data_IF_666262514596
#
_entry.id   IF_666262514596
#
_cell.length_a   1.000
_cell.length_b   1.000
_cell.length_c   1.000
_cell.angle_alpha   90.00
_cell.angle_beta   90.00
_cell.angle_gamma   90.00
#
_symmetry.space_group_name_H-M   'P 1'
#
loop_
_entity.id
_entity.type
_entity.pdbx_description
1 polymer ?
#
# COMPACT_ATOMS: atom_id res chain seq x y z
N UNK A 1 21.42 67.78 -40.68
CA UNK A 1 20.34 66.87 -39.91
C UNK A 1 20.31 65.90 -39.75
N UNK A 2 21.51 65.19 -38.80
CA UNK A 2 20.95 63.37 -38.55
C UNK A 2 20.18 63.42 -37.28
N UNK A 3 19.17 63.24 -37.56
CA UNK A 3 18.30 62.51 -36.28
C UNK A 3 18.72 61.17 -35.74
N UNK A 4 19.19 60.80 -34.46
CA UNK A 4 19.19 60.14 -33.40
C UNK A 4 18.48 59.55 -33.11
N UNK A 5 17.77 58.13 -33.52
CA UNK A 5 16.67 56.94 -33.14
C UNK A 5 17.17 56.37 -31.82
N UNK A 6 16.35 56.97 -31.03
CA UNK A 6 16.89 55.95 -29.18
C UNK A 6 15.97 54.64 -29.50
N UNK A 7 16.59 53.45 -29.42
CA UNK A 7 15.68 52.49 -29.53
C UNK A 7 15.65 52.09 -28.05
N UNK A 8 14.46 51.73 -27.37
CA UNK A 8 14.41 51.24 -25.88
C UNK A 8 14.15 49.64 -26.26
N UNK A 9 15.05 49.20 -25.86
CA UNK A 9 14.65 47.39 -25.40
C UNK A 9 14.51 47.85 -24.61
N UNK A 10 12.58 47.25 -24.28
CA UNK A 10 11.95 46.48 -22.96
C UNK A 10 12.64 45.21 -23.34
N UNK A 11 13.49 44.73 -21.80
CA UNK A 11 13.18 43.13 -21.74
C UNK A 11 11.66 43.12 -21.11
N UNK A 12 10.56 42.63 -21.40
CA UNK A 12 9.28 41.74 -21.12
C UNK A 12 10.74 40.57 -20.06
N UNK A 13 10.14 40.94 -18.90
CA UNK A 13 10.84 39.73 -17.78
C UNK A 13 9.29 38.67 -17.79
N UNK A 14 8.87 37.75 -18.76
CA UNK A 14 7.63 36.86 -18.45
C UNK A 14 8.02 35.93 -17.54
N UNK A 15 7.63 36.57 -15.99
CA UNK A 15 7.34 35.68 -14.94
C UNK A 15 6.61 34.69 -15.11
N UNK A 16 6.64 33.62 -15.52
CA UNK A 16 5.89 32.16 -15.54
C UNK A 16 5.70 32.30 -14.26
N UNK A 17 4.28 31.54 -14.08
CA UNK A 17 3.74 30.85 -12.76
C UNK A 17 4.34 29.72 -12.90
N UNK A 18 4.85 29.43 -11.43
CA UNK A 18 5.57 28.07 -11.33
C UNK A 18 4.68 27.30 -10.99
N UNK A 19 3.34 26.80 -11.46
CA UNK A 19 2.38 25.96 -11.40
C UNK A 19 3.11 24.81 -10.25
N UNK A 20 2.84 24.76 -9.11
CA UNK A 20 3.16 23.64 -8.46
C UNK A 20 2.14 22.55 -8.28
N UNK A 21 3.52 21.36 -8.39
CA UNK A 21 2.17 20.52 -8.51
C UNK A 21 1.21 19.84 -6.85
N UNK A 22 0.23 19.51 -7.53
CA UNK A 22 -0.87 18.86 -6.69
C UNK A 22 -1.07 17.43 -5.89
N UNK A 23 -0.88 16.89 -4.61
CA UNK A 23 -0.80 15.47 -4.29
C UNK A 23 -1.87 15.10 -4.55
N UNK A 24 -2.25 14.22 -5.48
CA UNK A 24 -3.05 13.14 -6.20
C UNK A 24 -3.53 11.79 -5.36
N UNK A 25 -2.48 11.21 -4.82
CA UNK A 25 -2.41 10.36 -3.97
C UNK A 25 -1.86 10.06 -2.45
N UNK A 26 -2.24 9.76 -1.28
CA UNK A 26 -1.40 9.22 -0.57
C UNK A 26 -1.27 10.68 0.85
N UNK A 27 -1.05 10.56 1.97
CA UNK A 27 0.25 9.26 2.33
C UNK A 27 -0.11 8.00 2.70
N UNK A 28 0.52 7.03 2.04
CA UNK A 28 0.01 5.53 2.64
C UNK A 28 1.26 5.00 2.85
N UNK A 29 0.93 3.68 3.53
CA UNK A 29 2.02 3.21 4.27
C UNK A 29 2.13 1.66 3.63
N UNK A 30 3.55 1.24 3.49
CA UNK A 30 3.62 -0.17 3.10
C UNK A 30 5.38 -0.65 4.11
N UNK A 31 4.46 -1.75 4.32
CA UNK A 31 5.45 -2.68 5.33
C UNK A 31 5.67 -4.01 4.53
N UNK A 32 7.30 -4.22 4.33
CA UNK A 32 7.79 -4.92 3.13
C UNK A 32 8.85 -5.83 3.92
N UNK A 33 8.35 -6.48 5.47
CA UNK A 33 9.28 -7.13 5.70
C UNK A 33 10.36 -7.31 6.28
N UNK A 34 10.53 -6.15 6.67
CA UNK A 34 11.37 -5.44 7.76
C UNK A 34 11.42 -4.81 8.81
N UNK A 35 11.54 -5.75 9.94
CA UNK A 35 10.50 -4.60 11.41
C UNK A 35 11.28 -3.04 11.82
N UNK A 36 12.67 -3.01 11.40
CA UNK A 36 13.30 -1.88 11.19
C UNK A 36 12.74 -0.94 10.45
N UNK A 37 11.79 -1.00 9.70
CA UNK A 37 11.49 -0.30 8.44
C UNK A 37 10.09 0.03 8.09
N UNK A 38 9.94 1.75 7.59
CA UNK A 38 8.41 2.03 6.95
C UNK A 38 8.41 2.52 5.84
N UNK A 39 8.15 2.16 4.62
CA UNK A 39 7.81 2.50 3.84
C UNK A 39 7.02 4.06 3.33
N UNK A 40 6.87 4.46 3.23
CA UNK A 40 5.81 6.43 2.62
C UNK A 40 5.86 6.09 1.16
N UNK A 41 4.59 6.56 0.94
CA UNK A 41 4.53 6.35 -0.86
C UNK A 41 3.51 7.72 -0.74
N UNK A 42 3.52 8.64 -1.83
CA UNK A 42 2.45 9.50 -2.42
C UNK A 42 2.65 9.76 -3.65
N UNK A 43 1.95 10.47 -4.39
CA UNK A 43 1.80 10.60 -6.41
C UNK A 43 1.27 12.23 -5.95
N UNK A 44 2.37 13.40 -6.92
CA UNK A 44 1.58 14.14 -7.74
C UNK A 44 1.11 14.17 -8.76
N UNK A 45 0.46 15.43 -9.43
CA UNK A 45 0.52 15.47 -10.77
C UNK A 45 1.51 15.94 -11.71
N UNK A 46 2.47 16.14 -11.41
CA UNK A 46 3.39 16.91 -12.34
C UNK A 46 4.87 16.95 -10.86
N UNK A 47 5.74 16.75 -12.12
CA UNK A 47 7.40 16.51 -11.66
C UNK A 47 7.46 17.32 -10.58
N UNK A 48 7.93 16.83 -8.82
CA UNK A 48 8.11 18.10 -8.08
C UNK A 48 8.69 17.18 -7.26
N UNK A 49 10.00 17.51 -6.49
CA UNK A 49 10.57 17.32 -5.13
C UNK A 49 9.49 17.24 -3.82
N UNK A 50 9.52 16.36 -3.11
CA UNK A 50 9.36 16.59 -1.84
C UNK A 50 10.53 16.41 -0.61
N UNK A 51 10.42 16.35 0.39
CA UNK A 51 10.91 16.17 2.03
C UNK A 51 9.81 15.38 2.61
N UNK A 52 10.57 14.19 2.99
CA UNK A 52 10.26 13.63 4.43
C UNK A 52 10.49 13.70 5.92
N UNK A 53 9.91 14.29 6.96
CA UNK A 53 10.84 14.29 8.20
C UNK A 53 10.37 13.31 8.79
N UNK A 54 10.62 12.59 10.24
CA UNK A 54 9.87 11.71 10.50
C UNK A 54 10.41 11.94 11.96
N UNK A 55 9.84 11.54 13.48
CA UNK A 55 10.42 11.86 15.03
C UNK A 55 9.43 10.86 15.62
N UNK A 56 9.79 10.66 17.00
CA UNK A 56 8.95 10.06 18.00
C UNK A 56 8.03 11.15 18.71
N UNK A 57 8.24 12.09 18.42
CA UNK A 57 6.82 13.05 18.55
C UNK A 57 7.20 13.91 16.95
N UNK A 58 5.87 15.24 16.80
CA UNK A 58 5.34 15.77 16.39
C UNK A 58 6.74 17.22 15.71
N UNK A 59 7.69 16.90 16.35
CA UNK A 59 8.82 18.33 16.33
C UNK A 59 9.83 17.35 15.01
N UNK A 60 9.17 16.31 14.47
CA UNK A 60 10.09 15.18 13.68
C UNK A 60 11.57 15.21 13.34
N UNK A 61 12.21 15.04 14.85
CA UNK A 61 13.82 15.07 15.06
C UNK A 61 14.68 14.08 14.45
N UNK A 62 13.64 12.55 14.10
CA UNK A 62 14.70 11.59 14.01
C UNK A 62 15.54 11.55 12.76
N UNK A 63 14.84 12.25 11.58
CA UNK A 63 15.66 12.54 10.53
C UNK A 63 14.74 12.91 9.46
N UNK A 64 15.40 13.55 8.07
CA UNK A 64 14.84 13.61 7.44
C UNK A 64 15.14 12.57 5.54
N UNK A 65 14.75 13.19 5.05
CA UNK A 65 14.89 12.83 3.55
C UNK A 65 14.33 13.19 2.44
N UNK A 66 15.28 13.80 0.99
CA UNK A 66 14.74 14.60 -0.30
C UNK A 66 14.25 13.13 -0.57
N UNK A 67 13.11 13.49 -2.03
CA UNK A 67 11.97 12.51 -2.67
C UNK A 67 12.21 13.31 -4.02
N UNK A 68 12.57 12.35 -5.05
CA UNK A 68 12.54 12.92 -5.85
C UNK A 68 11.76 11.61 -6.73
N UNK A 69 10.59 12.05 -7.30
CA UNK A 69 9.52 10.43 -8.25
C UNK A 69 10.63 9.64 -8.50
N UNK A 70 9.37 8.21 -8.46
CA UNK A 70 10.60 7.04 -9.55
C UNK A 70 10.25 7.54 -10.82
N UNK A 71 9.34 8.50 -11.12
CA UNK A 71 9.24 8.46 -12.67
C UNK A 71 8.26 9.45 -12.95
N UNK A 72 8.86 10.27 -13.82
CA UNK A 72 8.25 11.39 -14.19
C UNK A 72 7.06 10.97 -15.27
N UNK A 73 6.61 9.71 -15.63
CA UNK A 73 5.36 9.60 -16.39
C UNK A 73 4.39 8.79 -14.88
N UNK A 74 5.24 8.55 -13.97
CA UNK A 74 3.96 8.18 -13.02
C UNK A 74 3.92 9.14 -11.59
N UNK A 75 4.69 10.04 -11.60
CA UNK A 75 4.72 11.21 -10.43
C UNK A 75 4.85 10.40 -9.11
N UNK A 76 5.29 9.12 -9.06
CA UNK A 76 4.99 8.07 -7.75
C UNK A 76 6.18 8.74 -6.93
N UNK A 77 6.43 8.77 -6.18
CA UNK A 77 7.04 9.19 -4.58
C UNK A 77 6.65 7.57 -3.86
N UNK A 78 8.24 6.94 -3.26
CA UNK A 78 8.49 5.90 -2.49
C UNK A 78 9.71 6.49 -1.45
N UNK A 79 9.68 6.65 -0.77
CA UNK A 79 10.61 6.53 1.00
C UNK A 79 10.67 5.39 2.26
N UNK A 80 11.70 5.02 2.43
CA UNK A 80 11.93 3.86 3.32
C UNK A 80 12.35 4.75 4.43
N UNK A 81 11.58 5.44 5.25
CA UNK A 81 11.86 5.20 7.04
C UNK A 81 13.11 3.82 7.33
N UNK A 82 14.29 4.02 7.72
CA UNK A 82 14.84 2.96 8.44
C UNK A 82 15.74 3.22 9.79
N UNK A 83 16.40 1.96 10.55
CA UNK A 83 16.13 2.55 11.64
C UNK A 83 15.66 2.65 12.98
N UNK A 84 14.14 1.90 12.47
CA UNK A 84 12.76 2.12 13.50
C UNK A 84 13.42 1.27 14.72
N UNK A 85 12.99 1.98 15.85
CA UNK A 85 12.74 0.66 17.08
C UNK A 85 11.35 -0.21 16.84
N UNK A 86 11.66 -1.45 17.10
CA UNK A 86 10.53 -2.34 17.60
C UNK A 86 9.09 -1.46 18.09
N UNK A 87 7.74 -2.07 17.61
CA UNK A 87 6.76 -1.15 18.47
C UNK A 87 6.60 0.06 19.00
N UNK A 88 7.13 0.97 18.33
CA UNK A 88 7.51 2.43 18.38
C UNK A 88 6.62 3.27 17.69
N UNK A 89 6.07 3.96 18.47
CA UNK A 89 5.01 5.09 17.66
C UNK A 89 5.93 6.71 16.47
N UNK A 90 5.81 6.51 15.48
CA UNK A 90 6.09 7.58 14.95
C UNK A 90 5.80 8.15 14.00
N UNK A 91 5.61 9.86 14.39
CA UNK A 91 5.35 10.97 13.39
C UNK A 91 6.35 11.33 11.83
N UNK A 92 5.28 11.31 10.98
CA UNK A 92 6.07 12.18 10.02
C UNK A 92 5.32 13.33 9.22
N UNK A 93 5.75 13.85 8.79
CA UNK A 93 5.80 14.99 7.54
C UNK A 93 5.99 14.92 6.50
N UNK A 94 5.14 15.27 5.15
CA UNK A 94 5.88 15.52 3.71
C UNK A 94 5.71 16.28 3.39
N UNK A 95 6.97 17.15 2.97
CA UNK A 95 6.38 18.37 2.57
C UNK A 95 6.90 18.48 0.61
N UNK A 96 5.73 19.00 -0.13
CA UNK A 96 5.97 19.00 -1.56
C UNK A 96 5.43 20.19 -1.74
N UNK A 97 5.88 21.34 -2.42
CA UNK A 97 6.40 22.54 -2.21
C UNK A 97 5.31 23.57 -1.65
N UNK A 98 4.07 23.99 -1.71
CA UNK A 98 3.39 25.03 -0.41
C UNK A 98 2.71 23.31 0.31
N UNK A 99 2.34 22.15 -0.46
CA UNK A 99 1.65 21.02 0.55
C UNK A 99 2.59 20.51 1.45
N UNK A 100 1.89 20.44 2.87
CA UNK A 100 2.00 19.63 4.20
C UNK A 100 1.29 18.61 4.31
N UNK A 101 1.86 17.33 4.07
CA UNK A 101 1.24 16.00 4.22
C UNK A 101 1.41 15.63 5.88
N UNK A 102 0.38 14.80 6.20
CA UNK A 102 1.19 14.53 7.53
C UNK A 102 0.42 13.00 8.34
N UNK A 103 1.18 12.25 8.79
CA UNK A 103 0.76 11.27 9.56
C UNK A 103 1.39 10.52 10.53
N UNK A 104 1.33 9.12 11.23
CA UNK A 104 1.60 8.97 11.80
C UNK A 104 1.91 7.24 11.92
N UNK A 105 2.45 5.81 12.36
CA UNK A 105 2.37 4.42 12.20
C UNK A 105 3.13 4.08 13.54
N UNK A 106 2.88 2.98 13.63
CA UNK A 106 3.34 1.89 15.00
C UNK A 106 4.86 1.30 14.27
N UNK A 107 6.07 1.04 14.37
CA UNK A 107 6.66 0.23 13.72
C UNK A 107 6.59 -1.35 14.24
N UNK A 108 6.78 -2.15 13.45
CA UNK A 108 6.64 -3.29 13.22
C UNK A 108 7.24 -4.28 14.91
N UNK A 109 6.19 -4.54 15.70
CA UNK A 109 6.69 -5.84 16.66
C UNK A 109 7.65 -6.22 16.54
N UNK A 110 8.78 -6.80 17.61
CA UNK A 110 9.98 -7.42 17.69
C UNK A 110 9.53 -8.95 17.14
N UNK A 111 10.39 -9.56 16.74
CA UNK A 111 10.41 -10.86 16.39
C UNK A 111 10.07 -11.65 17.75
N UNK A 112 10.50 -11.28 18.97
CA UNK A 112 9.62 -12.14 20.07
C UNK A 112 9.11 -11.84 20.49
N UNK A 113 7.78 -10.87 20.36
CA UNK A 113 6.33 -10.65 20.76
C UNK A 113 5.42 -11.93 20.40
N UNK A 114 4.66 -12.57 21.33
CA UNK A 114 4.23 -13.69 21.34
C UNK A 114 2.51 -13.35 20.53
N UNK A 115 1.95 -12.22 21.17
CA UNK A 115 0.95 -12.17 20.51
C UNK A 115 0.81 -10.93 19.69
N UNK A 116 -0.18 -10.49 18.73
CA UNK A 116 -0.64 -9.15 18.24
C UNK A 116 -1.72 -9.09 18.03
N UNK A 117 -2.27 -8.04 17.42
CA UNK A 117 -3.77 -7.18 17.01
C UNK A 117 -3.70 -6.73 15.49
N UNK A 118 -4.10 -7.27 14.74
CA UNK A 118 -4.22 -6.65 13.32
C UNK A 118 -5.84 -6.66 12.46
N UNK A 119 -5.72 -5.83 11.42
CA UNK A 119 -7.55 -5.52 10.76
C UNK A 119 -7.10 -6.15 9.47
N UNK A 120 -8.64 -6.58 9.05
CA UNK A 120 -8.36 -7.44 8.08
C UNK A 120 -9.55 -6.75 7.23
N UNK A 121 -9.86 -6.80 6.24
CA UNK A 121 -11.00 -6.10 5.13
C UNK A 121 -10.85 -6.30 3.59
N UNK A 122 -11.71 -6.17 2.49
CA UNK A 122 -11.53 -5.85 1.38
C UNK A 122 -12.61 -5.55 0.54
N UNK A 123 -12.66 -5.44 -0.64
CA UNK A 123 -13.29 -5.52 -1.65
C UNK A 123 -13.80 -3.61 -1.72
N UNK A 124 -12.90 -2.87 -1.54
CA UNK A 124 -13.36 -1.57 -1.32
C UNK A 124 -13.48 -0.55 -2.46
N UNK A 125 -13.31 -1.49 -4.07
CA UNK A 125 -13.97 -0.54 -4.66
C UNK A 125 -15.19 -0.13 -5.20
N UNK A 126 -15.50 1.22 -5.96
CA UNK A 126 -16.71 1.10 -6.43
C UNK A 126 -17.84 2.00 -5.97
N UNK A 127 -17.81 2.26 -4.43
CA UNK A 127 -18.24 3.06 -3.52
C UNK A 127 -17.09 3.83 -2.88
N UNK A 128 -16.66 4.60 -2.96
CA UNK A 128 -15.58 5.47 -1.53
C UNK A 128 -16.57 6.07 -0.48
N UNK A 129 -17.66 5.97 -0.20
CA UNK A 129 -18.38 6.36 1.03
C UNK A 129 -18.34 5.41 2.01
N UNK A 130 -18.95 4.48 1.42
CA UNK A 130 -19.21 2.76 1.70
C UNK A 130 -17.76 2.71 2.66
N UNK A 131 -16.75 2.83 1.79
CA UNK A 131 -15.20 2.63 2.06
C UNK A 131 -14.78 3.36 3.01
N UNK A 132 -15.23 4.81 3.37
CA UNK A 132 -14.92 5.74 4.17
C UNK A 132 -15.66 5.15 5.36
N UNK A 133 -16.87 4.49 5.41
CA UNK A 133 -17.42 4.66 6.86
C UNK A 133 -16.85 3.46 7.39
N UNK A 134 -16.20 2.37 6.24
CA UNK A 134 -15.24 1.05 6.93
C UNK A 134 -14.42 1.87 7.34
N UNK A 135 -13.34 2.47 7.16
CA UNK A 135 -12.22 3.36 7.50
C UNK A 135 -12.61 4.36 8.14
N UNK A 136 -13.70 4.87 8.81
CA UNK A 136 -14.04 5.35 10.11
C UNK A 136 -14.09 4.66 10.72
N UNK A 137 -15.00 3.27 11.11
CA UNK A 137 -14.52 2.62 12.10
C UNK A 137 -13.46 1.68 12.37
N UNK A 138 -12.30 1.44 11.41
CA UNK A 138 -10.72 0.98 11.89
C UNK A 138 -10.26 2.13 12.46
N UNK A 139 -10.43 3.39 12.07
CA UNK A 139 -9.78 4.69 13.03
C UNK A 139 -10.36 4.69 14.53
N UNK A 140 -11.73 4.28 14.57
CA UNK A 140 -12.48 4.41 15.84
C UNK A 140 -11.51 3.18 16.79
N UNK A 141 -11.20 2.12 16.11
CA UNK A 141 -11.11 0.99 16.71
C UNK A 141 -9.22 1.11 17.18
N UNK A 142 -8.44 1.65 16.22
CA UNK A 142 -6.97 1.45 16.75
C UNK A 142 -6.83 2.90 17.48
N UNK A 143 -7.70 3.53 17.47
CA UNK A 143 -7.47 4.67 18.35
C UNK A 143 -7.90 4.65 19.70
N UNK A 144 -9.44 3.65 20.15
CA UNK A 144 -9.03 3.49 21.16
C UNK A 144 -8.26 2.16 21.29
N UNK A 145 -8.14 1.47 20.89
CA UNK A 145 -6.74 0.42 21.08
C UNK A 145 -5.83 1.13 20.84
N UNK A 146 -4.65 1.17 21.10
CA UNK A 146 -3.30 1.42 20.40
C UNK A 146 -3.06 0.17 20.05
N UNK A 147 -3.12 -1.09 20.62
CA UNK A 147 -2.61 -2.37 20.04
C UNK A 147 -3.01 -2.98 18.68
N UNK A 148 -4.15 -2.32 17.96
CA UNK A 148 -4.64 -2.35 16.56
C UNK A 148 -3.90 -1.70 15.80
N UNK A 149 -3.05 -0.39 16.21
CA UNK A 149 -2.42 0.72 14.95
C UNK A 149 -1.01 -0.07 14.81
N UNK A 150 -1.03 -1.21 14.46
CA UNK A 150 0.02 -2.21 13.75
C UNK A 150 -0.59 -2.23 12.03
N UNK A 151 -0.20 -3.62 11.20
CA UNK A 151 -0.58 -3.65 9.76
C UNK A 151 -2.50 -3.90 9.76
N UNK A 152 -2.47 -3.45 8.25
CA UNK A 152 -3.93 -3.57 7.79
C UNK A 152 -3.72 -4.58 6.77
N UNK A 153 -4.31 -5.86 6.61
CA UNK A 153 -4.36 -6.47 5.47
C UNK A 153 -5.86 -6.35 5.02
N UNK A 154 -4.92 -6.39 3.39
CA UNK A 154 -6.64 -5.80 2.57
C UNK A 154 -6.43 -7.21 1.59
N UNK A 155 -7.38 -7.72 1.15
CA UNK A 155 -8.00 -9.22 0.73
C UNK A 155 -8.12 -8.78 -0.67
N UNK A 156 -7.88 -7.78 -1.57
CA UNK A 156 -8.07 -7.50 -2.87
C UNK A 156 -9.09 -6.72 -3.38
N UNK A 157 -9.38 -6.08 -4.41
CA UNK A 157 -10.28 -5.42 -5.22
C UNK A 157 -10.34 -4.23 -4.56
N UNK A 158 -9.25 -3.60 -4.83
CA UNK A 158 -9.65 -2.10 -4.12
C UNK A 158 -9.90 -1.02 -5.25
N UNK A 159 -9.76 -1.19 -6.08
CA UNK A 159 -9.94 -0.48 -7.84
C UNK A 159 -11.13 -0.82 -8.75
N UNK A 160 -12.09 -0.75 -9.25
CA UNK A 160 -12.90 -1.13 -9.94
C UNK A 160 -12.06 -1.69 -11.35
N UNK A 161 -11.63 -0.96 -11.57
CA UNK A 161 -10.84 -0.68 -13.29
C UNK A 161 -9.43 -0.94 -12.28
N UNK A 162 -8.55 -1.95 -12.43
CA UNK A 162 -7.15 -1.83 -11.60
C UNK A 162 -5.79 -1.16 -12.94
N UNK A 163 -6.48 -1.55 -14.03
CA UNK A 163 -5.97 -1.07 -14.88
C UNK A 163 -6.17 0.64 -15.39
N UNK A 164 -6.71 1.07 -14.64
CA UNK A 164 -7.13 2.43 -14.78
C UNK A 164 -6.63 3.30 -13.33
N UNK A 165 -5.86 4.53 -13.73
CA UNK A 165 -5.17 5.30 -12.81
C UNK A 165 -6.11 6.01 -12.21
N UNK A 166 -7.57 6.60 -13.07
CA UNK A 166 -8.86 7.24 -12.21
C UNK A 166 -9.34 6.42 -11.25
N UNK A 167 -9.23 5.33 -11.67
CA UNK A 167 -10.70 4.48 -10.77
C UNK A 167 -9.51 3.87 -9.55
N UNK A 168 -8.09 3.96 -9.32
CA UNK A 168 -7.28 4.09 -8.23
C UNK A 168 -7.65 5.08 -6.89
N UNK A 169 -7.59 6.45 -8.26
CA UNK A 169 -7.49 7.72 -8.18
C UNK A 169 -9.33 7.73 -6.90
N UNK A 170 -10.34 7.48 -7.89
CA UNK A 170 -11.77 7.58 -7.12
C UNK A 170 -11.81 6.52 -5.84
N UNK A 171 -11.57 5.29 -6.18
CA UNK A 171 -11.46 4.23 -5.47
C UNK A 171 -11.18 4.20 -3.95
N UNK A 172 -9.74 3.93 -3.97
CA UNK A 172 -8.78 3.48 -2.67
C UNK A 172 -8.04 4.75 -2.62
N UNK A 173 -7.88 5.68 -3.28
CA UNK A 173 -6.88 6.79 -2.76
C UNK A 173 -7.90 8.13 -3.17
N UNK A 174 -9.11 8.20 -2.51
CA UNK A 174 -9.75 9.96 -2.72
C UNK A 174 -9.23 10.78 -1.87
N UNK A 175 -9.02 11.50 -2.03
CA UNK A 175 -8.63 12.61 -1.48
C UNK A 175 -9.63 13.76 -0.78
N UNK A 176 -11.00 13.49 -1.21
CA UNK A 176 -11.63 13.76 -0.43
C UNK A 176 -12.78 13.04 0.80
N UNK A 177 -12.28 11.62 1.28
CA UNK A 177 -12.37 10.96 2.46
C UNK A 177 -11.51 11.18 3.08
N UNK A 178 -12.11 11.96 4.26
CA UNK A 178 -10.84 12.36 5.43
C UNK A 178 -10.84 10.69 6.00
N UNK A 179 -11.42 10.07 6.44
CA UNK A 179 -11.51 8.78 6.91
C UNK A 179 -10.38 7.37 6.24
N UNK A 180 -10.82 7.34 4.90
CA UNK A 180 -9.47 7.08 4.28
C UNK A 180 -8.11 7.35 3.92
N UNK A 181 -8.35 8.61 3.99
CA UNK A 181 -6.74 9.49 4.11
C UNK A 181 -6.52 9.24 5.34
N UNK A 182 -6.76 9.27 6.67
CA UNK A 182 -6.17 9.21 7.99
C UNK A 182 -6.36 7.91 8.48
N UNK A 183 -6.74 6.45 7.73
CA UNK A 183 -6.68 5.01 7.31
C UNK A 183 -5.00 4.62 7.22
N UNK A 184 -5.10 5.42 6.01
CA UNK A 184 -3.63 5.04 5.24
C UNK A 184 -2.48 5.89 5.55
N UNK A 185 -2.91 7.09 6.18
CA UNK A 185 -1.71 7.95 6.46
C UNK A 185 -1.04 7.21 7.95
N UNK A 186 -1.93 6.32 8.88
CA UNK A 186 -1.92 5.92 10.35
C UNK A 186 -1.80 4.15 9.98
N UNK A 187 -1.65 3.28 9.42
CA UNK A 187 -1.32 1.97 9.38
C UNK A 187 -1.26 1.92 7.57
N UNK A 188 0.16 0.63 7.95
CA UNK A 188 0.39 -0.12 6.89
C UNK A 188 -0.39 -0.84 6.35
N UNK A 189 -0.53 -0.81 5.13
CA UNK A 189 -1.81 -1.60 4.39
C UNK A 189 -0.90 -3.00 3.71
N UNK A 190 -1.48 -3.71 3.62
CA UNK A 190 -0.61 -5.48 3.16
C UNK A 190 -1.64 -5.38 2.46
N UNK A 191 -1.61 -6.09 1.34
CA UNK A 191 -2.55 -6.08 0.22
C UNK A 191 -1.96 -7.35 -0.47
N UNK A 192 -3.13 -8.21 -1.09
CA UNK A 192 -3.13 -9.34 -2.09
C UNK A 192 -4.27 -8.84 -3.23
N UNK A 193 -3.64 -9.15 -4.93
CA UNK A 193 -4.52 -9.10 -5.80
C UNK A 193 -6.20 -9.43 -5.48
N UNK A 194 -7.15 -8.92 -6.35
CA UNK A 194 -8.39 -9.69 -6.46
C UNK A 194 -8.72 -9.29 -8.31
N UNK A 195 -9.65 -9.82 -8.24
CA UNK A 195 -9.85 -9.86 -10.08
C UNK A 195 -10.07 -8.59 -10.48
N UNK A 196 -10.26 -7.56 -9.88
CA UNK A 196 -10.55 -6.23 -10.50
C UNK A 196 -9.20 -5.86 -10.62
N UNK A 197 -8.23 -5.93 -9.85
CA UNK A 197 -6.86 -5.26 -10.24
C UNK A 197 -6.22 -5.33 -11.71
N UNK A 198 -6.84 -6.12 -12.64
CA UNK A 198 -6.64 -6.11 -13.88
C UNK A 198 -5.95 -6.64 -14.37
N UNK A 199 -4.49 -6.31 -15.01
CA UNK A 199 -3.48 -6.81 -15.34
C UNK A 199 -2.17 -6.92 -14.11
N UNK A 200 -2.67 -6.21 -12.84
CA UNK A 200 -1.76 -5.98 -11.77
C UNK A 200 -0.38 -4.98 -11.83
N UNK A 201 -0.83 -4.47 -13.16
CA UNK A 201 0.55 -3.01 -13.49
C UNK A 201 0.71 -2.55 -12.62
N UNK A 202 -0.82 -1.78 -11.92
CA UNK A 202 -0.71 -0.48 -11.38
C UNK A 202 -1.09 -1.36 -9.59
N UNK A 203 -1.43 -2.27 -9.59
CA UNK A 203 -1.45 -3.14 -8.27
C UNK A 203 0.07 -2.76 -8.09
N UNK A 204 0.81 -3.12 -8.46
CA UNK A 204 2.33 -3.46 -8.23
C UNK A 204 3.44 -2.09 -8.29
N UNK A 205 2.43 -1.07 -9.09
CA UNK A 205 2.79 0.19 -8.69
C UNK A 205 2.49 0.83 -7.36
N UNK A 206 1.79 0.81 -7.49
CA UNK A 206 1.10 1.10 -5.75
C UNK A 206 1.25 0.02 -4.50
N UNK A 207 1.49 -1.19 -4.44
CA UNK A 207 2.18 -2.19 -3.44
C UNK A 207 3.43 -2.62 -4.35
N UNK A 208 4.09 -2.02 -4.29
CA UNK A 208 5.72 -2.32 -5.02
C UNK A 208 6.61 -2.91 -3.56
N UNK A 209 6.46 -4.56 -3.22
CA UNK A 209 6.09 -5.61 -2.06
C UNK A 209 7.94 -5.57 -3.00
N UNK A 210 8.81 -6.52 -2.09
CA UNK A 210 9.51 -7.87 -2.27
C UNK A 210 8.64 -8.66 -3.15
N UNK A 211 7.79 -8.46 -4.42
CA UNK A 211 7.36 -10.16 -5.30
C UNK A 211 8.33 -11.16 -5.27
N UNK A 212 8.54 -12.37 -5.33
CA UNK A 212 9.23 -13.32 -5.41
C UNK A 212 8.94 -14.06 -7.32
N UNK A 213 7.96 -13.49 -7.40
CA UNK A 213 7.38 -13.76 -9.28
C UNK A 213 6.75 -12.44 -9.49
N UNK A 214 5.24 -13.10 -9.40
CA UNK A 214 4.28 -12.06 -10.19
C UNK A 214 4.09 -11.06 -9.42
N UNK A 215 2.43 -11.69 -8.37
CA UNK A 215 2.38 -10.85 -7.45
C UNK A 215 2.29 -11.49 -6.01
N UNK A 216 2.80 -12.31 -5.60
CA UNK A 216 3.04 -12.95 -4.74
C UNK A 216 4.44 -13.25 -4.00
N UNK A 217 4.00 -13.07 -2.43
CA UNK A 217 5.57 -12.53 -1.33
C UNK A 217 5.25 -13.19 -0.43
N UNK A 218 5.69 -12.47 0.89
CA UNK A 218 5.28 -13.28 2.26
C UNK A 218 6.33 -12.12 3.26
N UNK A 219 6.39 -12.29 4.55
CA UNK A 219 6.25 -11.31 5.55
C UNK A 219 6.49 -11.91 6.73
N UNK A 220 7.29 -11.79 7.77
CA UNK A 220 7.12 -11.84 9.04
C UNK A 220 6.37 -10.19 9.63
N UNK A 221 5.88 -10.60 10.58
CA UNK A 221 5.27 -9.34 11.41
C UNK A 221 5.08 -9.60 13.27
N UNK A 222 6.30 -10.14 13.56
CA UNK A 222 6.27 -10.65 14.93
C UNK A 222 6.36 -12.19 15.43
N UNK A 223 5.32 -12.63 15.63
CA UNK A 223 4.71 -14.18 16.16
C UNK A 223 3.79 -14.75 14.64
N UNK A 224 3.29 -13.79 13.72
CA UNK A 224 2.80 -14.25 12.54
C UNK A 224 3.81 -13.98 11.38
N UNK A 225 3.32 -15.20 10.36
CA UNK A 225 4.28 -15.37 8.90
C UNK A 225 2.72 -15.09 7.80
N UNK A 226 2.71 -14.08 7.05
CA UNK A 226 2.11 -13.81 5.87
C UNK A 226 2.36 -14.43 4.87
N UNK A 227 1.81 -15.23 4.08
CA UNK A 227 2.07 -15.53 2.61
C UNK A 227 1.14 -14.91 1.82
N UNK A 228 1.17 -13.94 0.78
CA UNK A 228 0.40 -13.43 -0.05
C UNK A 228 0.34 -14.37 -1.17
N UNK A 229 -0.64 -14.69 -1.62
CA UNK A 229 -1.35 -15.35 -2.85
C UNK A 229 -1.70 -14.54 -3.91
N UNK A 230 -1.79 -15.00 -5.21
CA UNK A 230 -1.78 -14.26 -6.46
C UNK A 230 -2.42 -15.76 -7.09
N UNK A 231 -3.66 -15.70 -7.28
CA UNK A 231 -5.10 -16.49 -7.31
C UNK A 231 -4.74 -16.28 -9.45
N UNK A 232 -4.01 -15.17 -9.58
CA UNK A 232 -4.12 -15.33 -11.44
C UNK A 232 -3.21 -15.59 -12.13
N UNK A 233 -3.13 -16.44 -13.25
CA UNK A 233 -2.36 -17.12 -14.15
C UNK A 233 -2.53 -16.50 -15.46
N UNK A 234 -1.52 -15.62 -15.73
CA UNK A 234 -1.41 -14.67 -16.85
C UNK A 234 -1.26 -13.08 -16.93
N UNK A 235 -2.03 -12.71 -17.61
CA UNK A 235 -2.12 -11.30 -18.25
C UNK A 235 -3.34 -10.57 -17.14
N UNK A 236 -3.99 -11.34 -16.19
CA UNK A 236 -4.62 -10.84 -15.33
C UNK A 236 -5.72 -10.75 -15.70
N UNK A 237 -6.50 -10.56 -17.21
CA UNK A 237 -7.61 -10.64 -17.47
C UNK A 237 -8.21 -12.40 -17.65
N UNK A 238 -7.71 -13.65 -17.38
CA UNK A 238 -8.38 -14.86 -17.62
C UNK A 238 -8.43 -15.21 -16.23
N UNK A 239 -9.36 -14.75 -15.77
CA UNK A 239 -10.07 -15.33 -15.06
C UNK A 239 -11.13 -16.70 -14.61
N UNK A 240 -10.37 -17.68 -15.60
CA UNK A 240 -10.93 -18.88 -16.36
C UNK A 240 -10.01 -20.24 -15.53
N UNK A 241 -8.92 -19.36 -14.77
CA UNK A 241 -8.28 -20.13 -13.91
C UNK A 241 -7.59 -19.25 -12.39
N UNK A 242 -8.83 -19.94 -11.29
CA UNK A 242 -8.28 -19.32 -10.20
C UNK A 242 -7.14 -20.04 -9.93
N UNK A 243 -5.91 -20.31 -9.91
CA UNK A 243 -5.13 -21.33 -9.85
C UNK A 243 -3.59 -20.77 -9.69
N UNK A 244 -2.80 -21.48 -8.94
CA UNK A 244 -1.33 -21.30 -8.72
C UNK A 244 -0.58 -21.56 -10.04
N UNK A 245 0.16 -20.66 -10.69
CA UNK A 245 1.03 -21.21 -11.56
C UNK A 245 2.33 -22.00 -10.54
N UNK A 246 2.93 -23.24 -10.82
CA UNK A 246 3.63 -24.19 -11.01
C UNK A 246 4.83 -23.74 -9.99
N UNK A 247 5.62 -22.88 -10.53
CA UNK A 247 6.59 -21.91 -9.51
C UNK A 247 5.74 -21.19 -8.69
N UNK A 248 4.87 -20.51 -8.35
CA UNK A 248 4.24 -20.05 -7.18
C UNK A 248 3.77 -21.28 -5.98
N UNK A 249 3.23 -22.37 -6.99
CA UNK A 249 2.98 -23.49 -5.93
C UNK A 249 3.95 -23.73 -4.91
N UNK A 250 4.98 -24.05 -5.78
CA UNK A 250 6.62 -24.79 -4.79
C UNK A 250 7.28 -23.66 -4.19
N UNK A 251 6.86 -21.97 -4.28
CA UNK A 251 7.13 -21.54 -3.68
C UNK A 251 6.56 -21.46 -2.58
N UNK A 252 5.03 -21.36 -2.57
CA UNK A 252 3.98 -21.56 -1.50
C UNK A 252 4.06 -22.60 -0.14
N UNK A 253 4.57 -23.91 -0.91
CA UNK A 253 4.76 -24.74 -0.32
C UNK A 253 6.31 -24.30 0.21
N UNK A 254 7.53 -24.34 -0.12
CA UNK A 254 8.44 -24.01 0.78
C UNK A 254 8.45 -22.89 1.75
N UNK A 255 7.73 -21.77 1.33
CA UNK A 255 7.87 -20.93 2.32
C UNK A 255 6.92 -21.22 3.15
N UNK A 256 5.87 -21.95 3.33
CA UNK A 256 4.97 -22.67 4.38
C UNK A 256 5.82 -23.78 5.36
N UNK A 257 7.25 -24.61 4.59
CA UNK A 257 7.76 -25.90 5.53
C UNK A 257 8.94 -24.65 5.84
N UNK A 258 9.26 -23.81 5.84
CA UNK A 258 10.36 -23.25 6.39
C UNK A 258 10.30 -22.40 7.19
N UNK A 259 9.13 -21.65 7.12
CA UNK A 259 9.00 -20.43 8.61
C UNK A 259 8.80 -21.24 10.10
N UNK A 260 9.23 -20.88 11.15
CA UNK A 260 9.16 -21.16 12.19
C UNK A 260 8.20 -20.47 12.74
N UNK A 261 7.40 -19.77 12.60
CA UNK A 261 6.41 -18.43 13.06
C UNK A 261 5.52 -19.29 13.74
N UNK A 262 4.68 -19.04 14.85
CA UNK A 262 3.59 -19.32 15.34
C UNK A 262 2.22 -19.93 14.90
N UNK A 263 2.03 -18.23 14.24
CA UNK A 263 0.57 -18.11 13.71
C UNK A 263 1.30 -17.68 12.02
N UNK A 264 1.05 -18.54 11.06
CA UNK A 264 0.75 -18.76 9.66
C UNK A 264 -1.03 -18.07 8.67
N UNK A 265 -0.70 -17.41 8.10
CA UNK A 265 -1.89 -16.81 7.65
C UNK A 265 -1.62 -16.76 6.06
N UNK A 266 -2.59 -17.37 5.32
CA UNK A 266 -2.85 -17.01 3.70
C UNK A 266 -3.48 -15.55 3.52
N UNK A 267 -2.99 -14.69 2.92
CA UNK A 267 -3.84 -13.60 2.37
C UNK A 267 -3.85 -13.94 0.69
N UNK A 268 -5.35 -14.28 0.43
CA UNK A 268 -6.17 -14.26 -1.09
C UNK A 268 -7.52 -13.94 -1.34
N UNK A 269 -7.98 -13.74 -2.32
CA UNK A 269 -9.21 -12.76 -2.68
C UNK A 269 -9.93 -14.12 -3.14
N UNK A 270 -9.99 -14.89 -3.73
CA UNK A 270 -10.97 -15.94 -4.25
C UNK A 270 -11.07 -16.55 -2.77
N UNK A 271 -12.07 -17.02 -2.03
CA UNK A 271 -12.00 -18.10 -1.00
C UNK A 271 -12.57 -19.55 -1.25
N UNK A 272 -11.89 -20.46 -0.77
CA UNK A 272 -12.23 -21.16 -0.94
C UNK A 272 -14.11 -22.06 -0.63
N UNK A 273 -14.70 -21.48 0.34
CA UNK A 273 -15.56 -21.57 0.81
C UNK A 273 -16.57 -20.17 0.38
N UNK A 274 -17.69 -19.96 -0.13
CA UNK A 274 -18.23 -18.38 -0.72
C UNK A 274 -19.16 -18.46 0.77
N UNK A 275 -19.61 -17.61 0.97
CA UNK A 275 -20.38 -16.86 2.30
C UNK A 275 -21.65 -17.16 1.77
N UNK A 276 -22.20 -17.78 0.74
CA UNK A 276 -23.88 -17.26 -0.40
C UNK A 276 -24.15 -16.17 -0.51
N UNK A 277 -24.06 -15.82 -1.70
CA UNK A 277 -24.37 -14.37 -2.28
C UNK A 277 -23.91 -13.69 -3.21
N UNK A 278 -23.57 -14.61 -4.11
CA UNK A 278 -23.31 -13.89 -5.54
C UNK A 278 -21.78 -15.05 -6.14
N UNK A 279 -20.98 -15.56 -5.66
CA UNK A 279 -19.90 -16.07 -6.13
C UNK A 279 -20.11 -17.45 -5.40
N UNK A 280 -19.44 -18.69 -6.64
CA UNK A 280 -19.23 -19.92 -6.26
C UNK A 280 -17.91 -20.83 -5.38
N UNK A 281 -18.04 -21.55 -4.68
CA UNK A 281 -16.81 -22.40 -3.99
C UNK A 281 -15.78 -22.51 -4.79
N UNK A 282 -14.58 -21.74 -4.25
CA UNK A 282 -13.57 -22.27 -5.05
C UNK A 282 -12.86 -23.40 -4.93
N UNK A 283 -12.84 -24.60 -6.07
CA UNK A 283 -12.66 -25.98 -6.12
C UNK A 283 -11.39 -25.98 -5.58
N UNK A 284 -9.92 -25.08 -6.37
CA UNK A 284 -8.76 -24.97 -6.72
C UNK A 284 -8.28 -24.34 -4.98
N UNK A 285 -9.02 -23.77 -4.20
CA UNK A 285 -8.74 -23.76 -3.33
C UNK A 285 -9.10 -24.75 -2.35
N UNK A 286 -10.48 -25.27 -2.18
CA UNK A 286 -10.53 -26.03 -1.46
C UNK A 286 -9.81 -27.51 -1.78
N UNK A 287 -9.52 -28.17 -2.86
CA UNK A 287 -9.29 -29.18 -3.25
C UNK A 287 -7.40 -29.60 -3.59
N UNK A 288 -6.68 -28.35 -3.41
CA UNK A 288 -5.32 -28.40 -4.14
C UNK A 288 -4.51 -27.60 -2.82
N UNK A 289 -5.07 -26.22 -2.45
CA UNK A 289 -4.28 -25.34 -1.72
C UNK A 289 -5.13 -26.06 -0.58
N UNK A 290 -6.08 -26.06 0.19
CA UNK A 290 -5.54 -26.18 1.53
C UNK A 290 -5.96 -27.34 2.20
N UNK A 291 -4.95 -28.83 1.70
CA UNK A 291 -4.66 -29.86 2.02
C UNK A 291 -3.19 -29.31 2.32
N UNK A 292 -2.40 -28.45 1.49
CA UNK A 292 -1.06 -27.70 1.54
C UNK A 292 -1.09 -26.95 2.70
N UNK A 293 -2.21 -26.25 3.37
CA UNK A 293 -2.28 -25.69 4.12
C UNK A 293 -2.38 -26.67 5.69
N UNK A 294 -3.47 -27.56 5.39
CA UNK A 294 -3.68 -28.12 6.76
C UNK A 294 -2.36 -28.86 7.12
N UNK A 295 -1.65 -29.38 5.81
CA UNK A 295 0.06 -30.07 6.08
C UNK A 295 1.24 -29.35 6.69
N UNK A 296 1.04 -27.56 6.32
CA UNK A 296 2.04 -26.86 7.02
C UNK A 296 1.61 -26.07 7.98
N UNK A 297 0.28 -26.62 8.94
CA UNK A 297 -0.20 -25.82 9.74
C UNK A 297 -0.34 -24.29 9.86
N UNK A 298 -1.08 -24.16 8.68
CA UNK A 298 -1.69 -22.75 8.30
C UNK A 298 -2.90 -22.50 9.42
N UNK A 299 -3.33 -21.41 10.06
CA UNK A 299 -3.82 -21.25 11.39
C UNK A 299 -5.17 -20.98 10.76
#
# INVERSE_FOLDING_TARGET
MRKFQRWIIVCAVLAGSVVMAAVTKGPYLIYTGNPSTMTVLWQTDATQSGTLYWGTSTSYSSGNMSSTEISSSSHQHKKTITGLSPATRYYYKIVVGSTTLTGNFKSAPSSSETDIKFLVYGDTRSNPGDHNTVASRIVDVYTADSAYQTMLLHVGDLANDGNSESSWTRDFFPRNQSSILKMQSSLPIQATMGNHEGTGTLFKKYFPYPFVGDRYWSFDYGPVHVSVVDQYVGDGNDVTGLILNTAQKNWLINDLSTTTKKFKIILLHHPGWAARGGHDNNNFVMNTLHPIFKQYGVT
#
